data_IF_703920905407
#
_entry.id   IF_703920905407
#
_cell.length_a   1.000
_cell.length_b   1.000
_cell.length_c   1.000
_cell.angle_alpha   90.00
_cell.angle_beta   90.00
_cell.angle_gamma   90.00
#
_symmetry.space_group_name_H-M   'P 1'
#
loop_
_entity.id
_entity.type
_entity.pdbx_description
1 polymer ?
#
# COMPACT_ATOMS: atom_id res chain seq x y z
N UNK A 1 -15.92 30.78 -53.42
CA UNK A 1 -14.81 30.15 -53.16
C UNK A 1 -14.92 30.29 -51.69
N UNK A 2 -15.18 29.04 -50.77
CA UNK A 2 -15.48 29.06 -49.74
C UNK A 2 -16.25 27.94 -49.38
N UNK A 3 -15.78 26.81 -49.55
CA UNK A 3 -15.81 25.56 -49.14
C UNK A 3 -15.25 24.27 -48.49
N UNK A 4 -14.08 24.41 -48.90
CA UNK A 4 -12.86 23.79 -48.61
C UNK A 4 -12.12 23.85 -46.82
N UNK A 5 -12.63 24.61 -46.32
CA UNK A 5 -12.29 24.56 -44.97
C UNK A 5 -12.69 24.69 -43.38
N UNK A 6 -14.10 23.74 -43.63
CA UNK A 6 -14.47 23.32 -42.50
C UNK A 6 -14.29 21.82 -42.19
N UNK A 7 -13.92 21.26 -43.60
CA UNK A 7 -14.19 19.64 -43.13
C UNK A 7 -13.06 19.38 -42.43
N UNK A 8 -11.59 19.83 -42.78
CA UNK A 8 -10.52 19.88 -42.16
C UNK A 8 -9.76 19.84 -40.39
N UNK A 9 -11.23 20.73 -39.64
CA UNK A 9 -11.07 21.10 -38.24
C UNK A 9 -11.52 19.56 -37.47
N UNK A 10 -13.23 19.48 -38.11
CA UNK A 10 -13.81 18.44 -37.29
C UNK A 10 -13.19 16.91 -37.19
N UNK A 11 -12.46 16.93 -38.60
CA UNK A 11 -11.76 15.44 -38.06
C UNK A 11 -10.63 15.21 -37.49
N UNK A 12 -9.93 16.48 -36.81
CA UNK A 12 -8.88 16.38 -36.09
C UNK A 12 -9.46 16.60 -34.71
N UNK A 13 -10.71 17.10 -34.37
CA UNK A 13 -10.89 17.24 -33.12
C UNK A 13 -12.03 15.97 -32.64
N UNK A 14 -12.05 14.82 -34.08
CA UNK A 14 -12.76 13.74 -33.52
C UNK A 14 -11.71 12.67 -32.86
N UNK A 15 -10.34 13.14 -34.26
CA UNK A 15 -9.43 12.25 -33.30
C UNK A 15 -8.45 11.99 -31.75
N UNK A 16 -8.92 13.45 -31.43
CA UNK A 16 -8.60 13.73 -29.97
C UNK A 16 -9.17 13.00 -28.55
N UNK A 17 -10.82 12.84 -29.10
CA UNK A 17 -11.24 12.21 -28.08
C UNK A 17 -10.86 10.25 -28.29
N UNK A 18 -10.45 10.27 -29.11
CA UNK A 18 -10.32 8.82 -29.15
C UNK A 18 -9.29 8.35 -29.06
N UNK A 19 -8.08 9.06 -28.34
CA UNK A 19 -7.08 8.30 -27.83
C UNK A 19 -6.64 9.03 -26.32
N UNK A 20 -7.48 9.17 -25.67
CA UNK A 20 -7.36 9.55 -24.50
C UNK A 20 -8.22 8.85 -23.14
N UNK A 21 -8.85 7.62 -23.63
CA UNK A 21 -9.17 7.32 -22.67
C UNK A 21 -9.21 5.67 -22.65
N UNK A 22 -7.82 4.93 -22.94
CA UNK A 22 -8.21 3.67 -22.71
C UNK A 22 -8.08 3.40 -21.32
N UNK A 23 -8.99 3.33 -20.44
CA UNK A 23 -9.47 2.99 -19.13
C UNK A 23 -8.74 1.28 -19.39
N UNK A 24 -8.08 0.87 -19.07
CA UNK A 24 -7.57 -0.51 -19.14
C UNK A 24 -7.95 -1.13 -17.86
N UNK A 25 -9.08 -1.76 -17.58
CA UNK A 25 -9.62 -2.47 -16.35
C UNK A 25 -8.40 -2.58 -16.09
N UNK A 26 -8.71 -2.51 -14.68
CA UNK A 26 -8.02 -3.25 -13.73
C UNK A 26 -7.97 -4.84 -13.59
N UNK A 27 -6.83 -5.60 -13.77
CA UNK A 27 -6.83 -7.47 -13.98
C UNK A 27 -7.69 -7.40 -12.76
N UNK A 28 -8.45 -8.38 -12.79
CA UNK A 28 -9.33 -9.25 -12.35
C UNK A 28 -8.88 -10.76 -12.06
N UNK A 29 -8.94 -11.26 -10.60
CA UNK A 29 -8.52 -12.64 -9.90
C UNK A 29 -9.80 -13.44 -10.24
N UNK A 30 -10.08 -14.64 -10.70
CA UNK A 30 -11.09 -15.38 -10.44
C UNK A 30 -11.25 -16.07 -8.94
N UNK A 31 -12.76 -16.96 -8.44
CA UNK A 31 -13.00 -17.12 -7.47
C UNK A 31 -12.29 -18.41 -7.09
N UNK A 32 -11.74 -19.10 -8.55
CA UNK A 32 -10.94 -20.33 -7.64
C UNK A 32 -9.65 -19.76 -7.17
N UNK A 33 -8.72 -19.02 -7.84
CA UNK A 33 -7.33 -18.38 -7.16
C UNK A 33 -7.51 -17.56 -5.82
N UNK A 34 -9.11 -17.06 -5.56
CA UNK A 34 -9.33 -16.50 -4.53
C UNK A 34 -9.49 -17.45 -3.23
N UNK A 35 -10.04 -18.81 -3.38
CA UNK A 35 -10.48 -19.71 -3.02
C UNK A 35 -9.15 -20.34 -2.45
N UNK A 36 -8.32 -20.43 -3.36
CA UNK A 36 -6.74 -20.69 -3.10
C UNK A 36 -6.01 -19.43 -1.92
N UNK A 37 -6.01 -19.15 -1.92
CA UNK A 37 -5.60 -17.78 -0.81
C UNK A 37 -6.25 -17.77 0.18
N UNK A 38 -7.81 -18.11 0.30
CA UNK A 38 -8.53 -18.08 1.87
C UNK A 38 -8.10 -19.59 2.14
N UNK A 39 -7.90 -20.52 1.33
CA UNK A 39 -7.54 -22.21 2.36
C UNK A 39 -6.15 -21.69 2.31
N UNK A 40 -5.12 -21.22 1.65
CA UNK A 40 -3.41 -21.21 2.40
C UNK A 40 -3.68 -19.85 3.87
N UNK A 41 -4.55 -18.86 3.93
CA UNK A 41 -4.57 -18.15 4.97
C UNK A 41 -5.45 -19.17 6.13
N UNK A 42 -6.22 -19.76 5.78
CA UNK A 42 -7.05 -19.91 6.69
C UNK A 42 -6.99 -19.62 8.56
N UNK A 43 -6.01 -20.53 8.82
CA UNK A 43 -5.59 -21.18 10.05
C UNK A 43 -4.34 -20.03 10.49
N UNK A 44 -4.42 -18.85 9.76
CA UNK A 44 -3.28 -17.49 9.83
C UNK A 44 -4.11 -16.98 11.45
N UNK A 45 -2.48 -16.97 12.20
CA UNK A 45 -2.49 -16.54 13.73
C UNK A 45 -3.55 -15.20 13.39
N UNK A 46 -2.60 -14.42 12.42
CA UNK A 46 -3.44 -12.95 12.31
C UNK A 46 -4.05 -13.02 11.20
N UNK A 47 -5.41 -12.69 10.67
CA UNK A 47 -6.32 -12.33 9.47
C UNK A 47 -5.54 -11.94 8.67
N UNK A 48 -5.41 -12.53 7.50
CA UNK A 48 -4.67 -11.66 6.15
C UNK A 48 -5.84 -11.51 5.41
N UNK A 49 -6.07 -10.40 4.95
CA UNK A 49 -6.97 -9.61 3.93
C UNK A 49 -6.30 -9.02 2.63
N UNK A 50 -4.97 -8.50 2.68
CA UNK A 50 -4.14 -8.32 1.11
C UNK A 50 -2.93 -8.51 0.82
N UNK A 51 -2.72 -9.61 0.23
CA UNK A 51 -1.45 -10.00 -0.63
C UNK A 51 -0.67 -9.61 -1.36
N UNK A 52 0.33 -9.29 -2.02
CA UNK A 52 0.86 -9.22 -3.29
C UNK A 52 0.70 -10.15 -3.92
N UNK A 53 0.37 -9.64 -5.51
CA UNK A 53 0.01 -10.66 -6.57
C UNK A 53 0.61 -9.91 -7.90
N UNK A 54 1.04 -10.93 -8.73
CA UNK A 54 1.24 -10.45 -10.00
C UNK A 54 -0.56 -10.08 -11.06
N UNK A 55 -0.65 -9.81 -12.19
CA UNK A 55 -1.86 -9.46 -12.79
C UNK A 55 -3.06 -10.65 -13.39
N UNK A 56 -2.08 -12.21 -13.65
CA UNK A 56 -2.59 -13.23 -13.31
C UNK A 56 -3.41 -13.90 -11.73
N UNK A 57 -2.98 -13.63 -10.73
CA UNK A 57 -3.30 -13.72 -9.19
C UNK A 57 -2.27 -14.56 -8.53
N UNK A 58 -1.38 -14.67 -9.43
CA UNK A 58 0.02 -15.92 -9.26
C UNK A 58 0.11 -14.92 -8.17
N UNK A 59 1.26 -15.54 -7.11
CA UNK A 59 1.88 -14.85 -5.86
C UNK A 59 2.72 -13.64 -6.55
N UNK A 60 3.18 -12.67 -5.95
CA UNK A 60 4.32 -11.83 -5.88
C UNK A 60 4.89 -11.43 -4.69
N UNK A 61 6.24 -10.82 -4.42
CA UNK A 61 7.36 -10.60 -5.59
C UNK A 61 8.49 -11.25 -4.30
N UNK A 62 8.92 -11.85 -5.06
CA UNK A 62 10.65 -12.07 -4.41
C UNK A 62 11.38 -10.78 -5.28
N UNK A 63 12.15 -10.71 -4.80
CA UNK A 63 13.29 -9.60 -5.53
C UNK A 63 13.64 -9.32 -6.84
N UNK A 64 13.29 -10.74 -7.11
CA UNK A 64 14.33 -11.15 -8.46
C UNK A 64 13.28 -10.99 -9.51
N UNK A 65 12.08 -10.71 -9.07
CA UNK A 65 10.90 -10.71 -10.17
C UNK A 65 10.46 -9.12 -11.03
N UNK A 66 10.81 -9.11 -12.32
CA UNK A 66 10.19 -7.24 -12.53
C UNK A 66 8.98 -7.36 -13.09
N UNK A 67 8.07 -8.01 -12.90
CA UNK A 67 6.92 -7.91 -13.00
C UNK A 67 5.54 -7.23 -12.12
N UNK A 68 4.92 -5.93 -12.69
CA UNK A 68 4.52 -4.82 -11.88
C UNK A 68 3.83 -5.83 -10.71
N UNK A 69 3.85 -5.76 -9.38
CA UNK A 69 3.27 -5.86 -8.28
C UNK A 69 1.77 -5.64 -8.02
N UNK A 70 0.57 -6.25 -7.81
CA UNK A 70 -0.70 -5.58 -7.18
C UNK A 70 -0.87 -5.76 -6.20
N UNK A 71 -2.16 -5.52 -4.93
CA UNK A 71 -2.45 -6.12 -4.12
C UNK A 71 -3.98 -6.57 -4.28
N UNK A 72 -4.21 -7.36 -3.61
CA UNK A 72 -5.41 -8.09 -3.82
C UNK A 72 -6.10 -8.43 -2.82
N UNK A 73 -7.68 -7.90 -2.15
CA UNK A 73 -8.22 -8.26 -0.96
C UNK A 73 -9.12 -9.85 -1.38
N UNK A 74 -8.18 -10.53 -0.86
CA UNK A 74 -9.08 -11.82 -0.62
C UNK A 74 -10.21 -12.52 0.05
N UNK A 75 -10.54 -11.33 0.44
CA UNK A 75 -11.63 -10.92 1.55
C UNK A 75 -12.75 -10.66 0.70
N UNK A 76 -12.56 -10.30 -0.64
CA UNK A 76 -13.83 -9.34 -1.71
C UNK A 76 -14.51 -10.68 -2.01
N UNK A 77 -15.49 -10.36 -2.87
CA UNK A 77 -16.28 -11.19 -3.77
C UNK A 77 -15.59 -11.27 -5.28
N UNK A 78 -15.99 -12.60 -5.58
CA UNK A 78 -15.21 -12.86 -7.07
C UNK A 78 -16.06 -11.92 -8.05
N UNK A 79 -15.71 -11.60 -8.89
CA UNK A 79 -14.28 -11.14 -9.62
C UNK A 79 -13.66 -10.23 -8.62
N UNK A 80 -12.49 -10.39 -7.74
CA UNK A 80 -11.69 -9.77 -7.26
C UNK A 80 -10.72 -8.85 -8.27
N UNK A 81 -11.14 -6.98 -8.22
CA UNK A 81 -10.24 -5.98 -8.56
C UNK A 81 -8.90 -6.45 -8.09
N UNK A 82 -7.92 -6.17 -8.99
CA UNK A 82 -6.63 -5.92 -8.31
C UNK A 82 -6.53 -4.14 -8.29
N UNK A 83 -5.74 -3.70 -7.28
CA UNK A 83 -5.17 -2.62 -6.77
C UNK A 83 -3.64 -2.00 -7.12
N UNK A 84 -3.19 -1.28 -7.63
CA UNK A 84 -1.93 -0.85 -7.93
C UNK A 84 -1.36 0.26 -7.30
N UNK A 85 -0.10 -0.02 -7.37
CA UNK A 85 0.34 1.10 -6.70
C UNK A 85 1.61 1.67 -7.27
N UNK A 86 1.90 3.02 -8.05
CA UNK A 86 3.41 3.09 -8.67
C UNK A 86 4.53 3.41 -7.61
N UNK A 87 4.06 3.50 -6.64
CA UNK A 87 5.25 4.34 -5.32
C UNK A 87 5.52 2.37 -5.00
N UNK A 88 4.88 1.80 -4.65
CA UNK A 88 5.49 0.44 -4.33
C UNK A 88 5.83 -0.47 -5.68
N UNK A 89 5.48 -0.26 -7.19
CA UNK A 89 6.18 -1.04 -7.84
C UNK A 89 7.54 -0.28 -8.04
N UNK A 90 7.73 1.23 -8.02
CA UNK A 90 8.56 1.77 -7.69
C UNK A 90 9.53 0.87 -6.56
N UNK A 91 9.30 0.75 -5.25
CA UNK A 91 10.07 -0.45 -4.63
C UNK A 91 10.49 -1.49 -4.99
N UNK A 92 9.83 -2.29 -5.70
CA UNK A 92 10.20 -3.65 -5.76
C UNK A 92 11.39 -3.42 -6.89
N UNK A 93 11.23 -2.42 -7.62
CA UNK A 93 12.15 -2.01 -8.79
C UNK A 93 13.28 -1.89 -8.39
N UNK A 94 13.12 -0.74 -7.09
CA UNK A 94 14.75 -0.63 -6.21
C UNK A 94 14.86 -1.87 -5.19
N UNK A 95 14.59 -3.04 -5.53
CA UNK A 95 15.23 -4.66 -4.82
C UNK A 95 14.88 -3.89 -3.25
N UNK A 96 13.71 -3.76 -2.99
CA UNK A 96 13.23 -3.52 -1.44
C UNK A 96 12.41 -5.26 -1.17
N UNK A 97 12.26 -5.62 -0.35
CA UNK A 97 11.80 -6.63 -0.44
C UNK A 97 10.48 -5.80 0.79
N UNK A 98 9.22 -6.03 -0.12
CA UNK A 98 7.96 -5.19 0.44
C UNK A 98 7.24 -6.29 1.13
N UNK A 99 7.05 -6.04 2.27
CA UNK A 99 5.75 -6.55 3.00
C UNK A 99 4.76 -6.51 3.91
N UNK A 100 3.15 -6.76 3.97
CA UNK A 100 2.52 -6.36 4.09
C UNK A 100 1.85 -6.33 5.87
N UNK A 101 2.10 -5.20 6.78
CA UNK A 101 1.75 -5.81 7.62
C UNK A 101 0.46 -6.10 8.66
N UNK A 102 0.10 -6.94 8.40
CA UNK A 102 -1.43 -7.42 8.65
C UNK A 102 -1.73 -7.44 10.21
N UNK A 103 -1.33 -7.14 10.99
CA UNK A 103 -1.98 -6.86 12.68
C UNK A 103 -2.31 -5.34 12.44
N UNK A 104 -1.67 -4.58 11.28
CA UNK A 104 -1.65 -2.97 11.57
C UNK A 104 -2.92 -2.72 10.98
N UNK A 105 -3.99 -3.55 10.02
CA UNK A 105 -5.21 -3.16 9.67
C UNK A 105 -6.13 -2.23 9.96
N UNK A 106 -6.59 -1.41 9.55
CA UNK A 106 -7.56 -0.40 10.31
C UNK A 106 -8.84 -0.47 8.29
N UNK A 107 -9.57 -1.03 8.86
CA UNK A 107 -10.57 -1.11 7.84
C UNK A 107 -11.72 -0.01 8.16
N UNK A 108 -12.09 0.85 7.32
CA UNK A 108 -13.22 1.87 7.42
C UNK A 108 -14.42 1.58 6.64
N UNK A 109 -15.59 2.05 6.26
CA UNK A 109 -16.43 1.90 5.19
C UNK A 109 -15.80 2.91 3.71
N UNK A 110 -15.08 3.37 3.93
CA UNK A 110 -14.28 4.48 3.00
C UNK A 110 -13.21 3.90 2.70
N UNK A 111 -12.26 3.12 2.72
CA UNK A 111 -10.94 2.73 2.93
C UNK A 111 -10.32 1.74 4.09
N UNK A 112 -9.63 1.40 3.59
CA UNK A 112 -8.42 0.31 4.68
C UNK A 112 -7.27 1.36 4.93
N UNK A 113 -6.34 0.98 6.10
CA UNK A 113 -5.26 1.86 6.53
C UNK A 113 -4.27 0.09 6.61
N UNK A 114 -3.50 0.43 6.01
CA UNK A 114 -2.70 -0.70 6.41
C UNK A 114 -0.91 -0.16 6.40
N UNK A 115 -0.40 -0.58 7.30
CA UNK A 115 1.37 -0.52 6.89
C UNK A 115 2.41 -1.46 5.98
N UNK A 116 2.78 -0.78 4.97
CA UNK A 116 3.70 -1.94 4.79
C UNK A 116 5.08 -1.73 5.59
N UNK A 117 5.97 -2.48 6.01
CA UNK A 117 7.20 -2.88 6.05
C UNK A 117 8.09 -3.15 4.60
N UNK A 118 9.55 -2.44 4.72
CA UNK A 118 10.24 -2.74 3.21
C UNK A 118 11.44 -2.61 4.22
N UNK A 119 12.22 -3.84 3.39
CA UNK A 119 13.75 -3.81 4.13
C UNK A 119 14.81 -3.93 1.90
N UNK A 120 15.88 -3.81 2.60
CA UNK A 120 16.90 -4.07 1.65
C UNK A 120 18.16 -4.39 1.56
N UNK A 121 18.89 -5.47 1.98
CA UNK A 121 19.92 -5.66 2.29
C UNK A 121 21.27 -4.44 1.80
N UNK A 122 22.25 -4.49 2.51
CA UNK A 122 22.87 -3.29 2.35
C UNK A 122 23.74 -3.34 1.36
N UNK A 123 24.37 -4.71 0.48
CA UNK A 123 24.60 -4.64 -1.05
C UNK A 123 24.38 -3.85 -1.87
N UNK A 124 23.05 -3.62 -1.66
CA UNK A 124 22.01 -3.05 -2.82
C UNK A 124 22.08 -1.31 -2.83
N UNK A 125 22.53 -0.78 -2.49
CA UNK A 125 22.65 0.42 -2.13
C UNK A 125 23.88 0.92 -1.15
N UNK A 126 25.58 1.02 -1.44
CA UNK A 126 26.24 1.27 -0.53
C UNK A 126 26.09 3.27 -0.04
N UNK A 127 24.91 3.78 0.29
CA UNK A 127 24.98 4.87 0.42
C UNK A 127 23.73 4.84 1.30
N UNK A 128 22.74 3.72 1.96
CA UNK A 128 22.11 3.93 2.64
C UNK A 128 22.48 4.23 3.88
N UNK A 129 21.33 4.73 4.95
CA UNK A 129 22.01 5.19 6.46
C UNK A 129 21.28 4.10 6.90
N UNK A 130 22.30 3.06 7.74
CA UNK A 130 21.97 1.56 8.22
C UNK A 130 21.62 1.74 10.30
N UNK A 131 20.30 1.00 10.42
CA UNK A 131 20.01 0.91 11.51
C UNK A 131 20.77 0.62 12.67
N UNK A 132 21.50 -0.06 12.23
CA UNK A 132 22.68 -0.47 13.13
C UNK A 132 23.83 -1.38 12.40
N UNK A 133 24.93 -1.26 12.96
CA UNK A 133 26.19 -1.93 12.01
C UNK A 133 25.60 -3.37 11.50
N UNK A 134 25.78 -3.31 10.24
CA UNK A 134 25.16 -4.57 9.40
C UNK A 134 24.11 -4.59 8.97
N UNK A 135 23.10 -3.76 9.55
CA UNK A 135 21.49 -3.76 8.92
C UNK A 135 21.58 -3.27 7.71
N UNK A 136 20.57 -3.89 7.17
CA UNK A 136 20.48 -3.32 5.39
C UNK A 136 19.84 -1.66 5.92
N UNK A 137 19.02 -1.34 4.48
CA UNK A 137 17.85 -0.42 5.00
C UNK A 137 16.59 -0.60 5.19
N UNK A 138 16.00 -0.34 6.27
CA UNK A 138 14.16 -0.73 6.55
C UNK A 138 13.51 0.22 6.94
N UNK A 139 12.26 0.74 6.25
CA UNK A 139 11.71 1.56 6.37
C UNK A 139 10.04 1.27 6.36
N UNK A 140 9.03 2.07 6.75
CA UNK A 140 7.73 1.16 6.64
C UNK A 140 7.02 2.93 5.94
N UNK A 141 5.68 2.59 5.14
CA UNK A 141 4.86 3.54 4.95
C UNK A 141 3.03 3.27 5.08
N UNK A 142 2.36 4.04 5.67
CA UNK A 142 1.14 3.96 5.68
C UNK A 142 0.71 3.95 4.60
N UNK A 143 -0.06 3.10 4.32
CA UNK A 143 -1.11 2.86 3.19
C UNK A 143 -2.67 3.10 3.48
N UNK A 144 -3.21 3.93 2.31
CA UNK A 144 -4.78 4.08 2.22
C UNK A 144 -5.37 2.90 1.03
N UNK A 145 -6.08 1.78 1.12
CA UNK A 145 -6.67 0.80 -0.34
C UNK A 145 -8.59 1.59 -0.21
N UNK A 146 -8.48 1.67 -1.29
CA UNK A 146 -9.84 1.93 -1.80
C UNK A 146 -10.32 0.58 -2.85
N UNK A 147 -11.27 0.74 -3.29
CA UNK A 147 -11.92 -0.28 -4.37
C UNK A 147 -10.97 0.56 -6.02
N UNK A 148 -9.79 -0.59 -5.94
CA UNK A 148 -8.96 0.02 -7.16
C UNK A 148 -7.73 0.86 -7.30
N UNK A 149 -7.40 1.25 -5.96
CA UNK A 149 -6.42 2.05 -6.04
C UNK A 149 -5.89 2.36 -4.65
N UNK A 150 -4.51 2.47 -4.74
CA UNK A 150 -3.72 2.35 -3.42
C UNK A 150 -2.51 3.37 -3.06
N UNK A 151 -2.64 4.50 -2.13
CA UNK A 151 -2.42 5.65 -2.14
C UNK A 151 -1.37 5.72 -0.86
N UNK A 152 -0.11 5.57 -0.65
CA UNK A 152 0.72 5.80 0.30
C UNK A 152 0.23 7.80 0.93
N UNK A 153 0.12 7.25 2.05
CA UNK A 153 -0.52 8.49 2.89
C UNK A 153 0.20 9.33 3.56
N UNK A 154 1.43 8.13 4.06
CA UNK A 154 2.89 8.35 4.78
C UNK A 154 3.92 8.07 4.36
N UNK A 155 5.17 8.65 3.97
CA UNK A 155 6.50 7.44 3.49
C UNK A 155 7.12 7.72 4.59
N UNK A 156 6.87 8.41 5.45
CA UNK A 156 8.02 8.28 7.07
C UNK A 156 7.41 7.65 8.07
N UNK A 157 6.65 6.94 8.36
CA UNK A 157 5.74 6.02 9.40
C UNK A 157 5.98 5.21 10.11
N UNK A 158 8.01 4.84 9.65
CA UNK A 158 8.94 4.12 10.70
C UNK A 158 9.68 3.26 9.54
N UNK A 159 10.34 2.60 10.40
CA UNK A 159 11.38 1.62 9.74
C UNK A 159 12.08 0.94 10.88
N UNK A 160 13.16 0.59 10.98
CA UNK A 160 13.89 -0.02 12.02
C UNK A 160 13.85 -0.17 13.06
N UNK A 161 13.65 -1.15 13.99
CA UNK A 161 12.89 -1.59 15.30
C UNK A 161 11.99 -0.69 15.62
N UNK A 162 10.82 -0.33 14.80
CA UNK A 162 9.67 0.43 14.95
C UNK A 162 8.38 -0.90 14.69
N UNK A 163 7.31 -0.75 15.94
CA UNK A 163 6.16 -1.93 15.89
C UNK A 163 5.35 -0.94 15.45
N UNK A 164 3.88 -1.37 15.12
CA UNK A 164 2.69 -0.82 14.34
C UNK A 164 1.97 -1.33 15.03
N UNK A 165 1.49 -0.36 15.94
CA UNK A 165 0.11 -0.77 16.89
C UNK A 165 -1.22 -0.09 15.89
N UNK A 166 -2.07 -1.14 15.49
CA UNK A 166 -3.69 -0.11 15.68
C UNK A 166 -4.27 -0.14 16.62
N UNK A 167 -4.71 1.34 16.61
CA UNK A 167 -5.40 1.92 17.37
C UNK A 167 -7.13 1.62 16.81
N UNK A 168 -8.04 1.00 17.66
CA UNK A 168 -9.37 0.70 17.49
C UNK A 168 -10.22 0.43 18.33
N UNK A 169 -10.16 1.79 18.80
CA UNK A 169 -11.28 2.12 19.75
C UNK A 169 -12.58 2.84 19.06
N UNK A 170 -13.58 3.41 20.04
CA UNK A 170 -14.89 3.62 19.60
C UNK A 170 -14.65 5.18 19.71
N UNK A 171 -13.41 5.74 20.16
CA UNK A 171 -13.08 7.15 20.19
C UNK A 171 -11.86 7.63 19.14
N UNK A 172 -11.45 6.52 18.64
CA UNK A 172 -9.28 6.83 17.91
C UNK A 172 -9.41 5.44 17.28
N UNK A 173 -9.46 5.94 15.81
CA UNK A 173 -9.20 5.33 14.93
C UNK A 173 -7.71 5.86 14.47
N UNK A 174 -6.79 4.88 14.39
CA UNK A 174 -4.98 5.47 14.28
C UNK A 174 -4.21 4.31 14.64
N UNK A 175 -2.78 4.86 14.80
CA UNK A 175 -1.80 3.64 14.84
C UNK A 175 -0.99 4.70 16.00
N UNK A 176 -0.09 3.81 17.07
CA UNK A 176 1.13 4.09 17.90
C UNK A 176 1.52 3.21 17.28
N UNK A 177 2.77 3.59 16.91
CA UNK A 177 4.28 3.43 16.83
C UNK A 177 5.58 3.58 17.71
N UNK A 178 5.60 1.93 17.92
CA UNK A 178 6.34 2.41 19.00
C UNK A 178 7.95 1.98 18.96
N UNK A 179 9.31 2.14 19.83
CA UNK A 179 10.40 2.07 19.74
C UNK A 179 10.74 0.81 20.12
N UNK A 180 11.54 -0.08 19.41
CA UNK A 180 12.26 -1.41 20.38
C UNK A 180 13.51 -0.94 21.34
N UNK A 181 13.98 0.18 20.76
CA UNK A 181 14.33 1.57 22.34
C UNK A 181 13.18 1.92 23.54
N UNK A 182 13.46 1.71 24.58
CA UNK A 182 12.47 1.45 25.94
C UNK A 182 12.26 2.99 25.95
N UNK A 183 13.52 3.87 25.40
CA UNK A 183 14.12 5.04 25.91
C UNK A 183 13.12 6.21 25.25
N UNK A 184 12.57 5.77 23.51
CA UNK A 184 11.96 6.20 22.84
C UNK A 184 10.46 6.25 23.05
N UNK A 185 9.63 7.10 23.14
CA UNK A 185 8.57 7.14 23.43
C UNK A 185 8.03 7.16 22.22
N UNK A 186 6.83 5.93 22.29
CA UNK A 186 5.63 6.12 21.52
C UNK A 186 4.86 7.21 21.15
N UNK A 187 4.92 7.12 19.33
CA UNK A 187 3.99 8.19 18.76
C UNK A 187 2.50 7.81 18.53
N UNK A 188 1.34 8.72 18.90
CA UNK A 188 0.70 7.98 18.28
C UNK A 188 0.11 9.12 16.89
N UNK A 189 -0.53 8.36 15.64
CA UNK A 189 -1.29 9.21 14.66
C UNK A 189 -2.78 8.62 15.03
N UNK A 190 -3.71 9.51 14.52
CA UNK A 190 -5.06 9.66 14.62
C UNK A 190 -5.45 10.00 12.92
N UNK A 191 -6.71 8.87 12.51
CA UNK A 191 -6.87 9.16 11.27
C UNK A 191 -8.23 9.76 11.69
N UNK A 192 -8.20 11.03 11.03
CA UNK A 192 -9.16 12.19 11.04
C UNK A 192 -9.91 12.15 9.40
N UNK A 193 -10.87 11.47 8.93
CA UNK A 193 -10.96 11.59 7.57
C UNK A 193 -10.39 10.30 7.38
N UNK A 194 -10.10 11.04 5.84
CA UNK A 194 -8.62 10.44 4.95
C UNK A 194 -7.21 11.20 5.71
N UNK A 195 -7.46 11.52 6.50
CA UNK A 195 -5.99 12.59 6.89
C UNK A 195 -5.12 11.88 8.27
N UNK A 196 -3.68 11.99 8.27
CA UNK A 196 -3.24 11.36 9.47
C UNK A 196 -2.79 12.49 9.97
N UNK A 197 -2.93 12.38 11.72
CA UNK A 197 -2.54 13.67 12.48
C UNK A 197 -1.47 12.69 13.28
N UNK A 198 -0.26 13.30 13.76
CA UNK A 198 0.41 13.31 14.78
C UNK A 198 -0.25 14.01 16.05
N UNK A 199 -0.40 13.07 16.84
CA UNK A 199 -0.78 13.40 18.31
C UNK A 199 0.58 13.50 19.59
N UNK A 200 0.93 14.70 19.69
CA UNK A 200 2.22 14.87 20.36
C UNK A 200 1.52 14.45 21.72
N UNK A 201 2.44 13.14 22.73
CA UNK A 201 2.14 12.88 23.32
C UNK A 201 2.50 13.79 24.97
N UNK A 202 1.14 14.96 24.39
CA UNK A 202 0.97 15.56 26.64
C UNK A 202 -0.12 14.91 26.91
N UNK A 203 0.24 13.39 27.46
CA UNK A 203 -0.82 13.79 28.54
C UNK A 203 -0.51 14.32 29.53
N UNK A 204 -1.40 15.26 29.53
CA UNK A 204 -1.53 15.97 31.28
C UNK A 204 -1.71 14.99 31.93
N UNK A 205 -1.29 14.38 33.06
CA UNK A 205 -1.18 13.46 34.06
C UNK A 205 -2.05 15.18 35.07
N UNK A 206 -3.31 14.57 35.36
CA UNK A 206 -3.99 15.57 36.38
C UNK A 206 -4.28 14.84 37.37
N UNK A 207 -3.22 15.00 38.51
CA UNK A 207 -3.78 14.79 39.62
C UNK A 207 -5.06 14.82 40.22
#
# INVERSE_FOLDING_TARGET
>A
MQTMSQVSKLFIFALIIFLGASSFASPTVDGKRLDAYRLEFKDAVTPVKYVFVHADGSPCCTTSNKEKPYILDITSSAPAKLASSAEIERLFKENFEVEIDNESLISTPNADYVVITMSRPAEYNKKYVPCAGGMGEERAYLLSITAGEVTVINRKFGGCGKHYRALRDSTVNGYEVSSSDPATKPVRFVLRGSTLVQQDGTSKESR
#
